data_IF_928207413630
#
_entry.id   IF_928207413630
#
_cell.length_a   1.000
_cell.length_b   1.000
_cell.length_c   1.000
_cell.angle_alpha   90.00
_cell.angle_beta   90.00
_cell.angle_gamma   90.00
#
_symmetry.space_group_name_H-M   'P 1'
#
loop_
_entity.id
_entity.type
_entity.pdbx_description
1 polymer ?
#
# COMPACT_ATOMS: atom_id res chain seq x y z
N UNK A 1 20.73 63.85 -39.99
CA UNK A 1 20.02 63.52 -41.46
C UNK A 1 20.82 62.68 -41.84
N UNK A 2 20.18 61.61 -41.75
CA UNK A 2 19.82 60.04 -42.44
C UNK A 2 21.60 59.29 -42.54
N UNK A 3 21.65 58.07 -42.41
CA UNK A 3 20.79 56.94 -42.05
C UNK A 3 21.09 55.45 -42.09
N UNK A 4 20.92 54.31 -41.11
CA UNK A 4 21.52 52.97 -41.50
C UNK A 4 22.76 52.97 -41.33
N UNK A 5 23.47 52.02 -40.51
CA UNK A 5 22.61 51.55 -39.73
C UNK A 5 22.79 49.38 -39.99
N UNK A 6 24.12 48.63 -39.70
CA UNK A 6 24.45 47.32 -39.78
C UNK A 6 24.84 46.74 -38.65
N UNK A 7 24.42 45.98 -37.90
CA UNK A 7 24.38 45.42 -36.41
C UNK A 7 25.19 44.12 -36.64
N UNK A 8 26.19 43.81 -36.12
CA UNK A 8 27.03 42.60 -35.81
C UNK A 8 26.45 41.49 -34.70
N UNK A 9 26.50 40.87 -35.18
CA UNK A 9 25.79 39.68 -34.64
C UNK A 9 26.69 38.81 -33.15
N UNK A 10 25.58 38.84 -32.50
CA UNK A 10 25.67 38.19 -31.19
C UNK A 10 24.34 36.89 -31.06
N UNK A 11 25.78 35.91 -31.10
CA UNK A 11 25.08 34.05 -31.39
C UNK A 11 25.35 33.55 -29.67
N UNK A 12 23.52 33.46 -29.28
CA UNK A 12 23.38 32.39 -28.63
C UNK A 12 22.28 31.43 -29.37
N UNK A 13 21.73 30.09 -28.82
CA UNK A 13 21.21 29.50 -29.27
C UNK A 13 20.43 29.11 -29.21
N UNK A 14 19.10 29.22 -30.37
CA UNK A 14 17.65 28.81 -30.12
C UNK A 14 17.26 27.85 -30.13
N UNK A 15 16.66 27.27 -29.13
CA UNK A 15 15.45 25.89 -29.03
C UNK A 15 15.05 25.77 -30.32
N UNK A 16 14.83 24.44 -30.31
CA UNK A 16 13.45 23.53 -31.17
C UNK A 16 14.45 22.30 -31.45
N UNK A 17 13.21 21.37 -31.45
CA UNK A 17 11.99 21.53 -30.90
C UNK A 17 11.83 19.85 -30.35
N UNK A 18 10.55 19.87 -29.56
CA UNK A 18 9.73 18.61 -29.27
C UNK A 18 9.81 17.23 -30.04
N UNK A 19 10.00 15.85 -29.41
CA UNK A 19 10.05 14.75 -29.46
C UNK A 19 9.11 13.88 -28.48
N UNK A 20 7.87 14.42 -28.36
CA UNK A 20 6.89 13.50 -27.47
C UNK A 20 7.26 12.20 -28.23
N UNK A 21 7.78 10.90 -27.04
CA UNK A 21 7.13 9.26 -27.24
C UNK A 21 6.26 9.21 -26.56
N UNK A 22 5.07 9.07 -26.96
CA UNK A 22 4.04 8.54 -26.39
C UNK A 22 4.56 7.80 -25.18
N UNK A 23 3.75 8.05 -23.99
CA UNK A 23 3.75 6.90 -23.20
C UNK A 23 1.65 6.66 -23.65
N UNK A 24 1.95 5.35 -23.24
CA UNK A 24 0.55 4.77 -23.88
C UNK A 24 -0.30 5.30 -22.06
N UNK A 25 -1.29 6.13 -22.18
CA UNK A 25 -1.83 6.55 -21.97
C UNK A 25 -3.70 5.78 -21.85
N UNK A 26 -3.66 4.82 -21.21
CA UNK A 26 -4.61 3.83 -21.27
C UNK A 26 -6.50 4.80 -21.07
N UNK A 27 -6.88 4.71 -22.34
CA UNK A 27 -7.92 5.55 -22.58
C UNK A 27 -8.47 6.01 -21.73
N UNK A 28 -8.73 7.26 -21.79
CA UNK A 28 -10.12 8.06 -21.20
C UNK A 28 -11.51 7.69 -21.72
N UNK A 29 -11.75 6.57 -20.52
CA UNK A 29 -13.03 6.06 -20.54
C UNK A 29 -13.95 7.50 -19.99
N UNK A 30 -13.97 8.49 -20.98
CA UNK A 30 -15.06 9.33 -20.35
C UNK A 30 -16.49 9.39 -20.61
N UNK A 31 -17.21 8.54 -19.57
CA UNK A 31 -18.25 8.94 -19.35
C UNK A 31 -19.05 10.31 -19.68
N UNK A 32 -20.50 9.41 -20.35
CA UNK A 32 -21.21 11.16 -20.21
C UNK A 32 -20.80 12.25 -19.33
N UNK A 33 -20.25 13.04 -19.15
CA UNK A 33 -20.32 13.84 -17.67
C UNK A 33 -18.88 15.00 -18.10
N UNK A 34 -18.03 14.26 -18.28
CA UNK A 34 -16.78 14.87 -18.22
C UNK A 34 -16.14 15.00 -16.44
N UNK A 35 -14.93 14.94 -16.21
CA UNK A 35 -14.72 15.00 -14.70
C UNK A 35 -15.18 16.12 -13.97
N UNK A 36 -15.57 16.23 -12.76
CA UNK A 36 -15.85 17.17 -11.97
C UNK A 36 -14.84 18.15 -11.43
N UNK A 37 -13.75 17.39 -10.85
CA UNK A 37 -12.73 18.40 -10.48
C UNK A 37 -11.66 18.79 -12.15
N UNK A 38 -11.70 19.84 -11.90
CA UNK A 38 -10.00 20.36 -12.94
C UNK A 38 -8.53 19.64 -12.60
N UNK A 39 -8.50 19.34 -13.35
CA UNK A 39 -6.69 18.91 -13.35
C UNK A 39 -5.79 19.50 -12.48
N UNK A 40 -5.71 18.99 -11.24
CA UNK A 40 -4.72 19.13 -10.37
C UNK A 40 -5.50 19.77 -9.10
N UNK A 41 -6.42 19.97 -9.20
CA UNK A 41 -7.58 20.36 -7.86
C UNK A 41 -7.35 19.16 -6.99
N UNK A 42 -8.09 19.53 -5.71
CA UNK A 42 -8.40 18.51 -4.79
C UNK A 42 -9.49 18.84 -4.03
N UNK A 43 -10.96 18.07 -3.39
CA UNK A 43 -11.89 18.56 -2.61
C UNK A 43 -12.06 17.53 -1.83
N UNK A 44 -12.46 17.87 -0.03
CA UNK A 44 -12.65 17.08 0.45
C UNK A 44 -13.57 16.09 0.01
N UNK A 45 -14.70 16.72 -0.88
CA UNK A 45 -15.58 14.91 -0.87
C UNK A 45 -16.22 15.67 -2.04
N UNK A 46 -16.57 14.79 -2.81
CA UNK A 46 -17.69 14.86 -4.05
C UNK A 46 -18.94 14.17 -4.11
N UNK A 47 -19.97 14.67 -4.43
CA UNK A 47 -21.44 14.35 -4.55
C UNK A 47 -21.15 13.34 -5.83
N UNK A 48 -20.88 13.70 -6.60
CA UNK A 48 -20.47 12.72 -7.83
C UNK A 48 -19.27 12.60 -8.66
N UNK A 49 -19.11 11.58 -9.30
CA UNK A 49 -17.64 10.97 -9.75
C UNK A 49 -18.00 10.92 -11.54
N UNK A 50 -17.87 11.88 -12.09
CA UNK A 50 -18.04 12.28 -13.57
C UNK A 50 -16.85 11.24 -14.12
N UNK A 51 -15.67 10.93 -13.46
CA UNK A 51 -14.99 10.42 -14.57
C UNK A 51 -13.55 9.36 -13.54
N UNK A 52 -12.40 8.57 -14.05
CA UNK A 52 -11.84 7.59 -13.28
C UNK A 52 -10.56 9.12 -12.11
N UNK A 53 -10.57 10.61 -12.99
CA UNK A 53 -9.71 11.12 -12.40
C UNK A 53 -10.28 11.60 -11.42
N UNK A 54 -11.69 11.78 -11.15
CA UNK A 54 -12.43 12.59 -10.04
C UNK A 54 -11.96 11.12 -8.47
N UNK A 55 -12.19 10.09 -8.92
CA UNK A 55 -11.81 9.10 -8.31
C UNK A 55 -10.94 8.98 -7.28
N UNK A 56 -9.78 8.84 -8.47
CA UNK A 56 -8.17 8.88 -8.40
C UNK A 56 -7.99 9.62 -7.03
N UNK A 57 -8.40 11.01 -7.35
CA UNK A 57 -7.91 11.97 -6.80
C UNK A 57 -8.50 11.98 -5.48
N UNK A 58 -9.42 11.05 -5.09
CA UNK A 58 -9.95 11.09 -3.52
C UNK A 58 -9.70 9.34 -3.01
N UNK A 59 -9.55 8.26 -3.89
CA UNK A 59 -9.17 7.30 -3.19
C UNK A 59 -7.41 7.06 -2.87
N UNK A 60 -7.10 6.76 -1.92
CA UNK A 60 -5.94 6.18 -1.73
C UNK A 60 -5.49 4.44 -1.75
N UNK A 61 -4.60 4.45 -1.82
CA UNK A 61 -4.08 2.72 -1.40
C UNK A 61 -4.62 2.02 -0.22
N UNK A 62 -5.35 0.92 -0.17
CA UNK A 62 -5.22 0.44 1.48
C UNK A 62 -4.37 0.35 1.89
N UNK A 63 -4.28 0.80 2.91
CA UNK A 63 -3.23 0.84 4.24
C UNK A 63 -2.62 -0.68 5.05
N UNK A 64 -3.19 -1.70 3.89
CA UNK A 64 -2.62 -2.57 4.36
C UNK A 64 -2.48 -3.41 2.45
N UNK A 65 -1.59 -3.44 2.37
CA UNK A 65 -1.02 -4.37 0.85
C UNK A 65 -1.79 -5.49 0.33
N UNK A 66 -2.60 -6.35 1.61
CA UNK A 66 -3.55 -7.43 1.21
C UNK A 66 -4.56 -7.65 0.22
N UNK A 67 -4.31 -6.77 -0.17
CA UNK A 67 -5.41 -6.60 -1.81
C UNK A 67 -4.52 -5.84 -2.60
N UNK A 68 -4.07 -6.80 -3.33
CA UNK A 68 -3.15 -6.07 -4.72
C UNK A 68 -3.92 -5.58 -5.71
N UNK A 69 -3.51 -4.34 -6.26
CA UNK A 69 -4.12 -3.60 -7.28
C UNK A 69 -5.51 -3.28 -7.19
N UNK A 70 -5.74 -3.06 -5.86
CA UNK A 70 -6.94 -2.16 -5.27
C UNK A 70 -6.49 -0.85 -4.82
N UNK A 71 -7.26 0.25 -5.38
CA UNK A 71 -7.57 1.47 -5.31
C UNK A 71 -9.06 1.87 -4.40
N UNK A 72 -9.11 2.13 -3.12
CA UNK A 72 -10.60 2.49 -2.60
C UNK A 72 -10.96 4.18 -2.04
N UNK A 73 -11.98 4.70 -2.25
CA UNK A 73 -12.39 5.81 -1.48
C UNK A 73 -13.47 5.58 -0.29
N UNK A 74 -13.73 6.38 0.30
CA UNK A 74 -14.94 6.03 1.38
C UNK A 74 -16.18 7.08 0.68
N UNK A 75 -17.22 6.35 1.09
CA UNK A 75 -19.10 6.42 0.38
C UNK A 75 -19.41 6.57 1.93
N UNK A 76 -20.04 7.55 1.52
CA UNK A 76 -21.28 7.54 3.02
C UNK A 76 -22.66 8.32 2.29
N UNK A 77 -23.89 7.64 3.12
CA UNK A 77 -24.74 8.25 2.14
C UNK A 77 -25.20 8.30 3.45
N UNK A 78 -25.96 9.65 3.39
CA UNK A 78 -26.19 9.99 4.49
C UNK A 78 -28.24 10.28 4.62
N UNK A 79 -28.62 9.36 5.28
CA UNK A 79 -30.20 8.99 5.22
C UNK A 79 -31.13 10.10 5.56
N UNK A 80 -30.47 11.17 6.37
CA UNK A 80 -31.21 12.37 6.59
C UNK A 80 -30.85 13.59 5.44
N UNK A 81 -30.99 13.02 4.58
CA UNK A 81 -31.20 14.10 3.40
C UNK A 81 -31.49 13.29 1.86
N UNK A 82 -32.67 12.73 1.78
CA UNK A 82 -33.11 12.76 0.78
C UNK A 82 -31.49 11.29 0.56
N UNK A 83 -30.98 10.36 1.00
CA UNK A 83 -30.19 9.37 0.85
C UNK A 83 -29.12 9.92 -0.14
N UNK A 84 -28.89 11.52 0.30
CA UNK A 84 -27.24 12.10 -0.32
C UNK A 84 -26.10 10.96 -0.27
N UNK A 85 -25.26 11.01 -1.02
CA UNK A 85 -24.13 9.94 -1.04
C UNK A 85 -22.88 11.30 -1.40
N UNK A 86 -22.08 11.14 -0.80
CA UNK A 86 -20.49 11.32 -0.83
C UNK A 86 -19.60 10.89 -0.80
N UNK A 87 -18.60 11.20 -1.85
CA UNK A 87 -17.64 10.11 -2.14
C UNK A 87 -16.29 11.08 -1.02
N UNK A 88 -15.69 10.44 -0.26
CA UNK A 88 -15.18 11.20 1.12
C UNK A 88 -13.07 11.34 0.47
N UNK A 89 -12.51 12.06 0.64
CA UNK A 89 -11.51 11.85 0.17
C UNK A 89 -10.56 11.34 1.61
N UNK A 90 -10.19 9.94 1.16
CA UNK A 90 -9.25 9.60 2.19
C UNK A 90 -8.01 9.61 2.55
N UNK A 91 -7.03 10.87 1.70
CA UNK A 91 -6.19 11.40 2.61
C UNK A 91 -6.18 12.81 3.28
N UNK A 92 -7.47 13.29 3.18
CA UNK A 92 -7.63 14.22 3.63
C UNK A 92 -8.53 13.79 5.23
N UNK A 93 -9.49 12.91 5.23
CA UNK A 93 -10.41 12.04 5.83
C UNK A 93 -9.92 10.44 6.22
N UNK A 94 -9.28 10.15 7.18
CA UNK A 94 -8.60 8.73 6.97
C UNK A 94 -9.61 7.85 7.65
N UNK A 95 -10.45 8.28 8.32
CA UNK A 95 -12.19 7.56 8.66
C UNK A 95 -13.67 8.09 8.30
N UNK A 96 -13.85 7.37 8.34
CA UNK A 96 -15.82 7.89 8.36
C UNK A 96 -15.79 8.93 9.03
N UNK A 97 -16.07 9.54 10.38
CA UNK A 97 -16.20 9.85 11.65
C UNK A 97 -15.68 10.98 10.91
N UNK A 98 -14.11 11.35 11.20
CA UNK A 98 -13.58 12.77 10.66
C UNK A 98 -14.45 13.27 9.79
N UNK A 99 -14.81 12.51 8.56
CA UNK A 99 -15.38 13.31 7.54
C UNK A 99 -16.68 13.68 7.90
N UNK A 100 -17.33 12.83 8.69
CA UNK A 100 -19.35 12.82 9.15
C UNK A 100 -19.25 14.40 10.14
N UNK A 101 -18.51 14.20 11.21
CA UNK A 101 -18.11 14.67 11.88
C UNK A 101 -18.04 16.17 11.79
N UNK A 102 -17.16 16.65 10.61
CA UNK A 102 -16.21 17.75 10.14
C UNK A 102 -17.70 18.29 9.24
N UNK A 103 -18.27 17.65 8.07
CA UNK A 103 -19.16 17.77 7.05
C UNK A 103 -20.79 17.96 6.93
N UNK A 104 -20.60 17.10 7.75
CA UNK A 104 -22.29 16.15 8.35
C UNK A 104 -22.97 16.90 9.22
N UNK A 105 -22.36 17.40 10.46
CA UNK A 105 -22.64 17.75 11.72
C UNK A 105 -22.88 19.03 11.83
N UNK A 106 -24.25 19.20 12.14
CA UNK A 106 -24.82 20.66 12.63
C UNK A 106 -25.16 21.42 11.10
N UNK A 107 -25.80 22.24 11.41
CA UNK A 107 -26.19 23.65 10.11
C UNK A 107 -27.22 22.97 9.68
N UNK A 108 -28.29 22.62 10.28
CA UNK A 108 -29.47 22.14 9.57
C UNK A 108 -29.60 20.45 9.77
N UNK A 109 -28.42 20.10 9.85
CA UNK A 109 -28.59 18.45 10.09
C UNK A 109 -28.57 18.37 11.88
N UNK A 110 -28.68 17.24 11.64
CA UNK A 110 -28.78 16.06 13.18
C UNK A 110 -27.06 16.48 13.51
N UNK A 111 -26.55 16.25 15.08
CA UNK A 111 -25.52 16.35 15.29
C UNK A 111 -24.88 14.81 15.49
N UNK A 112 -23.77 14.71 15.04
CA UNK A 112 -22.68 14.16 14.72
C UNK A 112 -22.28 13.43 15.55
N UNK A 113 -22.20 12.41 16.83
CA UNK A 113 -21.93 12.12 18.12
C UNK A 113 -20.27 11.65 18.14
N UNK A 114 -19.66 11.62 19.24
CA UNK A 114 -18.53 11.40 19.34
C UNK A 114 -18.00 10.01 18.70
N UNK A 115 -16.52 9.88 18.34
CA UNK A 115 -16.20 8.71 17.85
C UNK A 115 -16.88 7.44 18.06
N UNK A 116 -16.73 7.08 19.65
CA UNK A 116 -16.95 6.18 20.37
C UNK A 116 -18.67 5.26 19.72
N UNK A 117 -19.40 6.46 19.87
CA UNK A 117 -21.23 6.32 19.74
C UNK A 117 -21.01 6.16 18.14
N UNK A 118 -20.69 7.15 17.13
CA UNK A 118 -20.87 6.72 15.78
C UNK A 118 -20.47 5.39 15.60
N UNK A 119 -19.39 4.65 16.00
CA UNK A 119 -18.64 3.65 15.41
C UNK A 119 -19.98 2.48 16.06
N UNK A 120 -20.01 2.64 17.20
CA UNK A 120 -21.26 1.95 18.14
C UNK A 120 -22.70 1.58 17.00
N UNK A 121 -23.44 3.07 16.75
CA UNK A 121 -24.52 3.21 15.83
C UNK A 121 -24.57 2.64 14.43
N UNK A 122 -23.16 3.05 13.79
CA UNK A 122 -23.28 3.57 12.27
C UNK A 122 -22.78 2.27 11.38
N UNK A 123 -22.86 1.34 12.27
CA UNK A 123 -22.08 -0.06 11.73
C UNK A 123 -23.36 -1.36 11.96
N UNK A 124 -23.85 -0.84 13.25
CA UNK A 124 -24.75 -2.04 14.14
C UNK A 124 -26.13 -1.71 13.93
N UNK A 125 -26.62 -0.25 13.53
CA UNK A 125 -27.84 0.11 13.98
C UNK A 125 -29.01 -0.43 12.69
N UNK A 126 -30.01 -0.83 13.24
CA UNK A 126 -31.11 -0.95 11.61
C UNK A 126 -31.79 0.36 11.36
N UNK A 127 -31.73 1.66 12.59
CA UNK A 127 -31.64 2.91 12.18
C UNK A 127 -30.87 4.23 12.21
N UNK A 128 -29.51 3.07 11.69
CA UNK A 128 -28.35 4.34 11.68
C UNK A 128 -28.59 5.63 11.29
N UNK A 129 -27.97 6.69 10.71
CA UNK A 129 -27.81 8.03 9.62
C UNK A 129 -27.31 7.52 8.90
N UNK A 130 -26.21 6.97 8.47
CA UNK A 130 -25.24 6.47 7.66
C UNK A 130 -25.37 5.50 7.36
N UNK A 131 -25.04 5.17 5.70
CA UNK A 131 -24.38 3.67 5.23
C UNK A 131 -23.46 4.10 4.63
N UNK A 132 -22.28 3.22 5.95
CA UNK A 132 -21.01 3.52 5.35
C UNK A 132 -20.31 2.94 4.67
N UNK A 133 -19.29 2.72 3.87
CA UNK A 133 -18.67 1.72 2.72
C UNK A 133 -17.30 2.25 1.52
N UNK A 134 -17.23 1.76 1.09
CA UNK A 134 -16.10 1.44 0.26
C UNK A 134 -16.48 1.18 -0.97
N UNK A 135 -15.99 2.86 -1.91
CA UNK A 135 -15.83 2.28 -3.52
C UNK A 135 -14.66 1.87 -4.29
N UNK A 136 -13.93 0.48 -4.37
CA UNK A 136 -13.02 0.18 -4.66
C UNK A 136 -12.92 -0.25 -6.51
N UNK A 137 -12.04 0.15 -6.99
CA UNK A 137 -11.10 -0.07 -8.15
C UNK A 137 -10.33 -1.50 -7.84
N UNK A 138 -10.25 -2.47 -8.54
CA UNK A 138 -9.54 -4.07 -8.40
C UNK A 138 -8.53 -4.10 -10.06
N UNK A 139 -7.82 -3.30 -10.05
CA UNK A 139 -7.04 -3.73 -11.32
C UNK A 139 -6.48 -4.25 -12.26
N UNK A 140 -6.40 -6.04 -11.83
CA UNK A 140 -6.04 -6.74 -12.84
C UNK A 140 -7.38 -7.31 -13.27
N UNK A 141 -7.93 -7.67 -12.04
CA UNK A 141 -9.67 -8.27 -12.39
C UNK A 141 -9.89 -7.16 -13.44
N UNK A 142 -10.38 -5.72 -13.14
CA UNK A 142 -10.82 -4.68 -14.15
C UNK A 142 -12.06 -4.57 -13.39
N UNK A 143 -12.41 -4.50 -12.23
CA UNK A 143 -13.77 -4.45 -11.96
C UNK A 143 -13.93 -3.59 -10.55
N UNK A 144 -15.03 -2.63 -10.69
CA UNK A 144 -15.50 -1.65 -9.54
C UNK A 144 -16.73 -2.52 -8.33
N UNK A 145 -16.02 -2.10 -7.26
CA UNK A 145 -16.72 -2.99 -6.22
C UNK A 145 -17.15 -1.78 -5.59
N UNK A 146 -18.73 -2.12 -4.70
CA UNK A 146 -18.88 -1.67 -3.47
C UNK A 146 -18.49 -2.67 -2.06
N UNK A 147 -17.60 -2.14 -1.14
CA UNK A 147 -17.71 -2.88 0.31
C UNK A 147 -18.40 -2.61 1.41
N UNK A 148 -18.34 -3.37 2.01
CA UNK A 148 -18.58 -2.70 3.91
C UNK A 148 -17.69 -3.27 4.41
N UNK A 149 -17.70 -2.75 5.55
CA UNK A 149 -16.73 -3.00 6.93
C UNK A 149 -16.95 -4.80 7.08
N UNK A 150 -16.03 -5.87 7.66
CA UNK A 150 -16.53 -7.41 7.48
C UNK A 150 -17.52 -7.42 8.75
N UNK A 151 -17.48 -5.97 9.98
CA UNK A 151 -18.62 -6.35 10.88
C UNK A 151 -19.80 -5.54 10.62
N UNK A 152 -20.03 -4.91 9.26
CA UNK A 152 -20.90 -3.95 9.08
C UNK A 152 -22.19 -5.33 8.99
N UNK A 153 -23.22 -4.75 9.85
CA UNK A 153 -24.82 -5.50 9.83
C UNK A 153 -25.65 -5.34 9.04
N UNK A 154 -25.52 -4.17 7.42
CA UNK A 154 -26.29 -3.75 6.65
C UNK A 154 -27.10 -5.02 6.70
N UNK A 155 -28.81 -3.76 6.94
CA UNK A 155 -29.58 -5.29 5.66
C UNK A 155 -29.63 -5.05 4.24
N UNK A 156 -30.22 -6.30 3.59
CA UNK A 156 -30.01 -6.10 2.06
C UNK A 156 -30.57 -4.82 1.86
N UNK A 157 -31.59 -4.16 2.13
CA UNK A 157 -32.38 -2.97 1.76
C UNK A 157 -31.31 -1.79 1.83
N UNK A 158 -30.32 -1.76 3.32
CA UNK A 158 -29.38 -0.81 3.03
C UNK A 158 -28.61 -1.05 2.40
N UNK A 159 -27.73 -1.74 1.64
CA UNK A 159 -27.05 -2.49 0.98
C UNK A 159 -27.57 -1.68 -0.36
N UNK A 160 -28.41 -2.39 -0.68
CA UNK A 160 -29.25 -1.69 -2.30
C UNK A 160 -29.36 -0.15 -2.30
N UNK A 161 -29.48 0.06 -1.23
CA UNK A 161 -29.59 1.87 -1.24
C UNK A 161 -28.32 2.23 -1.59
N UNK A 162 -27.62 2.35 -1.27
CA UNK A 162 -25.97 2.36 -0.85
C UNK A 162 -25.82 2.24 -2.54
N UNK A 163 -26.10 0.84 -2.99
CA UNK A 163 -25.17 0.65 -4.47
C UNK A 163 -26.12 1.54 -5.72
N UNK A 164 -27.49 1.54 -5.59
CA UNK A 164 -28.69 2.36 -5.99
C UNK A 164 -27.61 3.86 -6.19
N UNK A 165 -27.23 4.35 -4.92
CA UNK A 165 -26.83 6.11 -4.98
C UNK A 165 -25.89 5.94 -5.14
N UNK A 166 -24.12 4.98 -5.06
CA UNK A 166 -23.23 5.02 -5.55
C UNK A 166 -23.08 5.18 -7.65
N UNK A 167 -24.24 4.08 -8.10
CA UNK A 167 -24.34 3.98 -9.55
C UNK A 167 -24.72 4.77 -10.14
N UNK A 168 -25.82 5.50 -9.46
CA UNK A 168 -26.21 6.76 -10.03
C UNK A 168 -25.52 8.31 -9.62
N UNK A 169 -24.31 7.99 -8.83
CA UNK A 169 -23.76 9.42 -8.64
C UNK A 169 -22.22 9.46 -9.49
N UNK A 170 -22.11 7.96 -9.90
CA UNK A 170 -21.31 7.43 -10.77
C UNK A 170 -20.97 7.35 -12.27
N UNK A 171 -21.39 7.70 -12.69
CA UNK A 171 -22.10 7.22 -14.48
C UNK A 171 -21.28 6.67 -15.21
N UNK A 172 -19.89 7.24 -15.40
CA UNK A 172 -18.80 6.07 -16.12
C UNK A 172 -18.61 4.93 -15.56
N UNK A 173 -18.71 4.78 -13.75
CA UNK A 173 -18.62 3.44 -13.80
C UNK A 173 -20.44 2.36 -14.15
N UNK A 174 -21.68 3.40 -13.77
CA UNK A 174 -23.00 2.44 -13.90
C UNK A 174 -23.20 1.56 -13.59
N UNK A 175 -23.23 0.69 -14.46
CA UNK A 175 -24.02 -0.62 -14.50
C UNK A 175 -22.77 -2.01 -14.38
N UNK A 176 -21.50 -1.25 -14.23
CA UNK A 176 -20.10 -1.79 -14.59
C UNK A 176 -19.78 -2.33 -12.62
N UNK A 177 -20.55 -1.65 -11.76
CA UNK A 177 -20.78 -1.36 -10.31
C UNK A 177 -20.98 -3.39 -10.11
N UNK A 178 -20.42 -3.62 -8.61
CA UNK A 178 -20.60 -4.40 -7.97
C UNK A 178 -20.38 -4.72 -7.15
N UNK A 179 -20.85 -5.75 -5.84
CA UNK A 179 -21.03 -5.83 -4.65
C UNK A 179 -20.32 -7.01 -4.12
N UNK A 180 -19.19 -6.89 -3.41
CA UNK A 180 -18.44 -7.64 -3.02
C UNK A 180 -18.89 -7.86 -1.63
N UNK A 181 -19.04 -9.31 -0.78
CA UNK A 181 -19.55 -9.31 0.44
C UNK A 181 -17.95 -9.88 0.90
N UNK A 182 -17.93 -8.77 2.07
CA UNK A 182 -16.48 -9.02 2.91
C UNK A 182 -16.43 -9.57 4.13
N UNK A 183 -17.38 -10.32 4.55
CA UNK A 183 -17.63 -11.38 5.36
C UNK A 183 -18.80 -12.50 5.17
N UNK A 184 -18.66 -13.80 5.63
CA UNK A 184 -19.69 -15.10 5.58
C UNK A 184 -20.62 -14.29 6.05
N UNK A 185 -20.92 -13.47 7.33
CA UNK A 185 -22.37 -12.59 7.39
C UNK A 185 -23.04 -11.85 6.85
N UNK A 186 -22.34 -10.62 5.66
CA UNK A 186 -22.38 -9.81 4.68
C UNK A 186 -22.86 -11.03 3.11
N UNK A 187 -22.49 -12.16 3.40
CA UNK A 187 -22.22 -12.79 2.36
C UNK A 187 -23.92 -13.49 2.11
N UNK A 188 -24.35 -14.48 3.11
CA UNK A 188 -25.40 -14.59 4.00
C UNK A 188 -26.78 -13.14 3.42
N UNK A 189 -26.42 -12.15 4.10
CA UNK A 189 -27.82 -11.29 4.19
C UNK A 189 -27.02 -11.07 2.16
N UNK A 190 -26.19 -11.12 1.46
CA UNK A 190 -26.20 -10.77 -0.11
C UNK A 190 -27.65 -11.31 -1.20
N UNK A 191 -27.56 -12.95 -0.40
CA UNK A 191 -28.30 -13.63 -0.95
C UNK A 191 -29.94 -13.22 -0.87
N UNK A 192 -29.91 -11.97 -0.07
CA UNK A 192 -31.55 -11.68 -0.25
C UNK A 192 -31.78 -10.07 -0.70
N UNK A 193 -30.47 -9.59 -1.60
CA UNK A 193 -30.22 -8.62 -2.39
C UNK A 193 -31.25 -8.73 -3.20
N UNK A 194 -31.67 -6.91 -3.99
CA UNK A 194 -32.44 -6.80 -5.68
C UNK A 194 -31.30 -7.46 -6.58
N UNK A 195 -32.27 -8.31 -7.45
CA UNK A 195 -31.82 -8.39 -9.08
C UNK A 195 -30.92 -8.44 -9.43
N UNK A 196 -30.92 -6.88 -9.70
CA UNK A 196 -30.18 -5.80 -9.69
C UNK A 196 -28.66 -5.93 -9.58
N UNK A 197 -28.62 -6.05 -8.07
CA UNK A 197 -27.82 -5.57 -7.44
C UNK A 197 -26.39 -6.55 -7.67
N UNK A 198 -25.61 -6.48 -8.66
CA UNK A 198 -24.38 -7.52 -9.14
C UNK A 198 -23.61 -7.95 -8.14
N UNK A 199 -23.55 -9.45 -7.55
CA UNK A 199 -22.40 -9.80 -6.79
C UNK A 199 -21.30 -10.09 -6.95
N UNK A 200 -20.28 -9.58 -6.79
CA UNK A 200 -18.43 -10.73 -7.05
C UNK A 200 -18.41 -11.33 -6.12
N UNK A 201 -17.84 -12.76 -6.02
CA UNK A 201 -17.92 -13.29 -5.05
C UNK A 201 -16.32 -13.28 -4.78
N UNK A 202 -15.55 -13.08 -3.64
CA UNK A 202 -14.17 -13.19 -3.34
C UNK A 202 -13.42 -14.24 -3.91
N UNK A 203 -14.00 -15.47 -4.41
CA UNK A 203 -12.86 -16.25 -5.36
C UNK A 203 -13.39 -15.82 -6.72
N UNK A 204 -14.41 -15.28 -7.22
CA UNK A 204 -14.30 -14.47 -8.77
C UNK A 204 -13.45 -13.37 -8.86
N UNK A 205 -13.34 -12.42 -7.64
CA UNK A 205 -12.59 -11.32 -7.72
C UNK A 205 -11.03 -11.52 -7.67
N UNK A 206 -10.52 -12.57 -6.89
CA UNK A 206 -9.36 -13.06 -6.88
C UNK A 206 -9.23 -13.98 -7.68
N UNK A 207 -9.45 -14.83 -8.78
CA UNK A 207 -8.91 -15.71 -9.69
C UNK A 207 -8.69 -15.53 -10.74
N UNK A 208 -8.32 -13.71 -10.67
CA UNK A 208 -7.50 -13.22 -11.98
C UNK A 208 -5.99 -12.65 -11.71
N UNK A 209 -6.13 -12.64 -9.94
CA UNK A 209 -4.56 -11.89 -9.50
C UNK A 209 -3.63 -12.75 -9.46
N UNK A 210 -3.08 -12.53 -10.58
CA UNK A 210 -1.56 -12.73 -10.83
C UNK A 210 -0.28 -12.13 -10.06
N UNK A 211 0.10 -10.80 -9.45
CA UNK A 211 0.73 -10.09 -9.12
C UNK A 211 -0.10 -9.69 -7.48
N UNK A 212 1.11 -9.88 -6.17
CA UNK A 212 0.50 -9.40 -4.75
C UNK A 212 1.92 -8.69 -4.59
N UNK A 213 1.82 -7.45 -4.42
CA UNK A 213 2.89 -6.42 -3.73
C UNK A 213 3.12 -6.94 -2.32
N UNK A 214 3.62 -7.38 -1.40
CA UNK A 214 3.96 -7.29 -0.10
C UNK A 214 4.82 -6.80 0.38
N UNK A 215 5.81 -5.80 -0.26
CA UNK A 215 6.54 -4.52 0.52
C UNK A 215 7.30 -4.03 -0.53
N UNK A 216 6.81 -2.84 -0.71
CA UNK A 216 6.98 -2.05 -2.05
C UNK A 216 8.29 -1.58 -1.88
N UNK A 217 9.22 -1.12 -3.01
CA UNK A 217 10.78 -0.93 -2.47
C UNK A 217 11.44 -0.87 -3.94
N UNK A 218 12.50 -0.31 -4.12
CA UNK A 218 12.92 -0.66 -5.12
C UNK A 218 14.80 -1.30 -4.63
N UNK A 219 15.12 -2.16 -5.59
CA UNK A 219 16.64 -2.89 -5.19
C UNK A 219 17.33 -3.03 -6.53
N UNK A 220 18.27 -3.08 -6.62
CA UNK A 220 19.27 -3.58 -7.52
C UNK A 220 20.22 -4.99 -6.73
N UNK A 221 20.08 -6.22 -7.99
CA UNK A 221 20.81 -7.15 -7.73
C UNK A 221 20.81 -8.15 -8.50
N UNK A 222 21.78 -9.46 -8.00
CA UNK A 222 21.53 -10.12 -9.40
C UNK A 222 20.58 -11.15 -9.45
N UNK A 223 19.78 -11.66 -10.59
CA UNK A 223 18.28 -12.09 -10.16
C UNK A 223 19.05 -13.39 -10.33
N UNK A 224 18.33 -14.57 -9.89
CA UNK A 224 18.36 -15.75 -9.44
C UNK A 224 17.24 -16.62 -9.50
N UNK A 225 17.36 -17.98 -10.28
CA UNK A 225 15.70 -18.92 -10.13
C UNK A 225 16.50 -19.84 -8.84
N UNK A 226 15.54 -19.81 -7.97
CA UNK A 226 16.05 -21.38 -7.02
C UNK A 226 14.64 -21.81 -6.27
N UNK A 227 14.32 -23.08 -6.05
CA UNK A 227 13.73 -23.49 -5.92
C UNK A 227 13.82 -23.72 -3.96
N UNK A 228 12.84 -23.51 -3.06
CA UNK A 228 12.92 -23.08 -1.69
C UNK A 228 13.47 -24.30 -1.28
N UNK A 229 13.22 -25.28 -1.74
CA UNK A 229 13.85 -26.69 -1.73
C UNK A 229 15.00 -27.18 -1.63
N UNK A 230 16.06 -26.17 -2.59
CA UNK A 230 17.05 -26.01 -2.94
C UNK A 230 17.91 -25.39 -2.30
N UNK A 231 17.74 -24.35 -1.80
CA UNK A 231 17.99 -23.22 -0.96
C UNK A 231 19.02 -24.34 -0.15
N UNK A 232 20.68 -23.77 0.05
CA UNK A 232 21.49 -24.15 1.10
C UNK A 232 22.38 -22.76 1.40
N UNK A 233 23.04 -23.17 2.93
CA UNK A 233 24.09 -22.28 2.85
C UNK A 233 24.90 -21.71 1.73
N UNK A 234 24.93 -20.60 1.91
CA UNK A 234 25.90 -19.80 1.07
C UNK A 234 25.33 -19.49 -0.13
N UNK A 235 24.35 -20.04 -0.85
CA UNK A 235 23.80 -20.14 -2.34
C UNK A 235 23.64 -18.56 -2.77
N UNK A 236 22.76 -18.13 -1.64
CA UNK A 236 22.53 -16.79 -1.78
C UNK A 236 23.29 -15.70 -1.30
N UNK A 237 23.55 -14.42 -1.52
CA UNK A 237 24.23 -13.70 -1.28
C UNK A 237 22.81 -12.29 -0.32
N UNK A 238 23.32 -11.18 -0.08
CA UNK A 238 22.94 -9.97 0.07
C UNK A 238 22.63 -9.22 -1.29
N UNK A 239 23.32 -9.25 -2.45
CA UNK A 239 22.70 -8.75 -3.54
C UNK A 239 22.42 -9.33 -4.74
N UNK A 240 21.83 -10.82 -4.63
CA UNK A 240 20.65 -11.27 -4.83
C UNK A 240 19.14 -11.40 -4.67
N UNK A 241 18.49 -10.56 -6.23
CA UNK A 241 17.40 -10.54 -6.32
C UNK A 241 16.59 -12.32 -6.39
N UNK A 242 15.67 -12.50 -5.85
CA UNK A 242 15.69 -14.23 -6.25
C UNK A 242 14.26 -14.36 -6.29
N UNK A 243 13.94 -15.29 -7.54
CA UNK A 243 12.84 -15.93 -7.77
C UNK A 243 12.11 -17.27 -7.11
N UNK A 244 11.20 -17.65 -6.67
CA UNK A 244 11.45 -19.01 -5.68
C UNK A 244 9.79 -19.60 -5.92
N UNK A 245 9.89 -20.87 -5.87
CA UNK A 245 8.54 -21.40 -6.29
C UNK A 245 7.53 -21.23 -5.34
N UNK A 246 8.19 -20.98 -3.54
CA UNK A 246 7.14 -20.29 -3.10
C UNK A 246 7.86 -19.40 -1.56
N UNK A 247 7.52 -19.32 0.00
CA UNK A 247 7.75 -19.03 0.49
C UNK A 247 8.97 -19.88 0.95
N UNK A 248 10.10 -19.90 1.58
CA UNK A 248 11.24 -20.89 2.25
C UNK A 248 11.24 -20.80 3.66
N UNK A 249 11.57 -21.88 4.18
CA UNK A 249 11.66 -21.96 6.11
C UNK A 249 12.55 -20.82 6.41
N UNK A 250 13.63 -20.69 5.68
CA UNK A 250 14.48 -19.71 5.91
C UNK A 250 15.14 -19.46 4.12
N UNK A 251 15.93 -17.97 4.48
CA UNK A 251 15.94 -17.25 3.48
C UNK A 251 17.44 -16.16 4.11
N UNK A 252 18.47 -16.61 2.90
CA UNK A 252 19.78 -15.56 3.27
C UNK A 252 19.07 -13.68 3.51
N UNK A 253 20.25 -13.21 3.66
CA UNK A 253 20.01 -11.52 3.46
C UNK A 253 19.47 -11.45 1.96
N UNK A 254 18.55 -10.95 1.19
CA UNK A 254 18.71 -10.70 -0.44
C UNK A 254 18.19 -9.57 -0.60
N UNK A 255 18.55 -9.46 -1.94
CA UNK A 255 17.81 -7.84 -1.84
C UNK A 255 16.84 -7.67 -2.39
N UNK A 256 16.15 -8.59 -3.13
CA UNK A 256 14.42 -8.96 -3.21
C UNK A 256 14.23 -10.04 -3.40
N UNK A 257 12.86 -10.74 -3.32
CA UNK A 257 12.20 -11.58 -3.41
C UNK A 257 11.22 -11.62 -4.14
N UNK A 258 10.99 -12.57 -5.22
CA UNK A 258 9.53 -12.66 -6.14
C UNK A 258 9.17 -14.21 -5.87
N UNK A 259 7.94 -14.90 -5.35
CA UNK A 259 7.25 -16.19 -5.28
C UNK A 259 6.27 -16.79 -6.10
N UNK A 260 6.28 -17.67 -6.33
CA UNK A 260 5.63 -18.27 -7.50
C UNK A 260 4.09 -18.33 -6.68
N UNK A 261 4.00 -18.38 -5.63
CA UNK A 261 2.89 -18.58 -4.64
C UNK A 261 2.29 -17.16 -3.75
N UNK A 262 1.25 -17.12 -3.80
CA UNK A 262 0.26 -16.11 -2.45
C UNK A 262 1.49 -16.13 -1.50
N UNK A 263 1.26 -15.08 -1.12
CA UNK A 263 1.68 -15.12 0.54
C UNK A 263 0.97 -14.78 1.33
N UNK A 264 0.87 -14.87 3.39
CA UNK A 264 0.01 -13.72 3.37
C UNK A 264 0.68 -12.77 3.89
N UNK A 265 0.14 -11.57 4.09
CA UNK A 265 0.76 -10.65 4.63
C UNK A 265 1.95 -10.31 5.49
N UNK A 266 1.32 -11.02 6.43
CA UNK A 266 2.37 -11.50 8.00
C UNK A 266 3.46 -12.73 7.58
N UNK A 267 3.63 -12.40 6.76
CA UNK A 267 4.81 -14.02 6.44
C UNK A 267 6.40 -13.71 6.79
N UNK A 268 6.83 -14.67 7.60
CA UNK A 268 8.14 -14.31 8.25
C UNK A 268 8.91 -13.41 7.09
N UNK A 269 9.37 -13.80 5.78
CA UNK A 269 9.75 -13.02 4.86
C UNK A 269 9.44 -11.46 4.53
N UNK A 270 8.46 -11.73 4.69
CA UNK A 270 7.24 -10.02 3.97
C UNK A 270 7.80 -9.05 5.18
N UNK A 271 7.80 -9.18 6.87
CA UNK A 271 7.83 -8.92 7.85
C UNK A 271 9.85 -8.71 7.70
N UNK A 272 10.44 -9.30 7.13
CA UNK A 272 12.03 -9.35 7.00
C UNK A 272 12.37 -8.95 6.47
N UNK A 273 12.06 -8.28 4.80
CA UNK A 273 11.60 -7.44 3.63
C UNK A 273 11.16 -5.64 4.14
N UNK A 274 10.16 -5.63 4.73
CA UNK A 274 9.50 -4.60 5.50
C UNK A 274 10.82 -3.72 6.76
N UNK A 275 11.44 -4.58 7.38
CA UNK A 275 12.79 -4.50 8.01
C UNK A 275 13.67 -4.45 7.67
N UNK A 276 14.51 -4.50 6.48
CA UNK A 276 15.22 -4.02 5.44
C UNK A 276 15.00 -3.12 4.27
N UNK A 277 13.93 -2.55 4.11
CA UNK A 277 13.43 -1.80 3.07
C UNK A 277 13.32 -2.71 1.84
N UNK A 278 13.41 -4.01 1.49
CA UNK A 278 13.94 -4.97 0.22
C UNK A 278 12.56 -4.92 -0.33
N UNK A 279 12.02 -5.13 -1.87
CA UNK A 279 11.11 -5.68 -2.37
C UNK A 279 10.70 -7.23 -2.33
N UNK A 280 9.10 -7.38 -1.85
CA UNK A 280 8.85 -8.15 -1.72
C UNK A 280 7.37 -8.43 -2.27
N UNK A 281 6.99 -9.61 -3.26
CA UNK A 281 6.19 -9.92 -4.08
C UNK A 281 5.88 -11.35 -4.29
N UNK A 282 4.07 -11.83 -4.62
CA UNK A 282 4.23 -12.86 -5.17
C UNK A 282 3.94 -12.21 -6.75
N UNK A 283 3.94 -13.29 -7.66
CA UNK A 283 3.78 -13.33 -8.75
C UNK A 283 3.38 -14.98 -9.31
N UNK A 284 2.19 -15.27 -9.85
CA UNK A 284 1.91 -16.33 -10.12
C UNK A 284 2.42 -16.61 -10.87
N UNK A 285 3.16 -18.03 -11.70
CA UNK A 285 4.04 -18.18 -12.91
C UNK A 285 5.22 -17.59 -13.16
N UNK A 286 5.91 -16.89 -11.83
CA UNK A 286 7.03 -15.89 -11.80
C UNK A 286 8.11 -17.06 -12.04
N UNK A 287 7.94 -18.03 -12.18
CA UNK A 287 9.19 -19.09 -12.49
C UNK A 287 9.64 -19.48 -14.37
N UNK A 288 7.80 -18.98 -14.56
CA UNK A 288 8.22 -19.19 -16.62
C UNK A 288 7.62 -18.26 -16.73
N UNK A 289 7.59 -16.90 -16.46
CA UNK A 289 7.71 -15.52 -16.81
C UNK A 289 8.75 -14.89 -18.00
N UNK A 290 8.25 -14.58 -18.99
CA UNK A 290 9.50 -14.45 -19.54
C UNK A 290 10.32 -13.06 -19.52
N UNK A 291 9.94 -12.52 -19.06
CA UNK A 291 10.77 -10.87 -18.56
C UNK A 291 11.33 -11.27 -17.00
N UNK A 292 11.13 -12.25 -16.34
CA UNK A 292 12.24 -12.46 -15.54
C UNK A 292 13.16 -13.47 -15.89
N UNK A 293 13.07 -14.37 -16.84
CA UNK A 293 13.52 -15.95 -17.32
C UNK A 293 14.56 -15.27 -18.16
N UNK A 294 14.55 -14.52 -19.23
CA UNK A 294 15.02 -14.14 -19.78
C UNK A 294 16.70 -13.32 -19.29
N UNK A 295 16.37 -13.05 -18.09
CA UNK A 295 17.30 -12.15 -17.31
C UNK A 295 17.88 -12.94 -16.19
N UNK A 296 17.88 -14.29 -15.85
CA UNK A 296 18.69 -15.19 -15.04
C UNK A 296 20.34 -15.02 -15.06
N UNK A 297 20.92 -14.54 -13.59
CA UNK A 297 22.09 -14.77 -14.01
C UNK A 297 22.77 -13.27 -13.97
N UNK A 298 21.55 -12.25 -14.55
CA UNK A 298 21.59 -10.71 -14.72
C UNK A 298 21.60 -10.10 -13.61
N UNK A 299 22.32 -9.21 -13.89
CA UNK A 299 22.19 -7.50 -12.92
C UNK A 299 20.80 -7.03 -13.02
N UNK A 300 19.89 -6.98 -12.32
CA UNK A 300 19.06 -6.13 -12.76
C UNK A 300 17.94 -5.17 -11.67
N UNK A 301 17.70 -3.98 -11.83
CA UNK A 301 16.91 -3.38 -10.90
C UNK A 301 15.32 -4.08 -10.90
N UNK A 302 14.45 -4.79 -9.56
CA UNK A 302 13.21 -4.70 -9.23
C UNK A 302 12.80 -3.28 -8.61
N UNK A 303 11.29 -3.27 -9.05
CA UNK A 303 10.70 -2.26 -8.40
C UNK A 303 9.38 -3.23 -8.43
N UNK A 304 8.80 -3.10 -7.03
CA UNK A 304 7.45 -3.64 -6.63
C UNK A 304 7.07 -2.45 -6.59
N UNK A 305 5.91 -2.22 -6.98
CA UNK A 305 5.05 -1.10 -6.82
C UNK A 305 3.46 -1.16 -6.42
N UNK A 306 2.50 -0.63 -6.38
CA UNK A 306 1.05 -1.02 -5.45
C UNK A 306 0.27 -1.85 -6.51
N UNK A 307 0.80 -1.98 -7.72
CA UNK A 307 -0.03 -2.36 -9.17
C UNK A 307 0.81 -3.12 -10.27
N UNK A 308 1.82 -2.61 -10.40
CA UNK A 308 2.84 -2.98 -11.52
C UNK A 308 3.87 -3.68 -10.47
N UNK A 309 5.18 -4.07 -11.30
CA UNK A 309 6.65 -4.73 -11.04
C UNK A 309 6.75 -4.20 -12.50
N UNK A 310 8.33 -4.00 -12.42
CA UNK A 310 9.27 -3.87 -13.50
C UNK A 310 10.57 -4.60 -13.32
N UNK A 311 10.95 -5.08 -14.12
CA UNK A 311 12.26 -6.05 -13.74
C UNK A 311 12.93 -5.32 -15.47
N UNK A 312 14.43 -4.97 -14.91
CA UNK A 312 15.38 -4.32 -16.38
C UNK A 312 16.49 -4.73 -15.98
N UNK A 313 17.24 -5.25 -16.86
CA UNK A 313 18.75 -5.53 -16.96
C UNK A 313 19.53 -3.82 -16.33
N UNK A 314 20.76 -4.22 -15.63
CA UNK A 314 21.43 -3.09 -15.41
C UNK A 314 22.80 -3.61 -15.85
N UNK A 315 24.13 -2.93 -15.38
CA UNK A 315 24.75 -3.21 -15.25
C UNK A 315 25.39 -3.30 -13.90
N UNK A 316 26.56 -4.36 -13.78
CA UNK A 316 27.15 -4.27 -12.03
C UNK A 316 27.40 -3.22 -11.68
N UNK A 317 27.97 -2.03 -12.07
CA UNK A 317 28.69 -1.11 -11.56
C UNK A 317 27.12 -0.16 -11.33
N UNK A 318 26.38 0.03 -12.24
CA UNK A 318 25.37 0.83 -11.79
C UNK A 318 24.50 -0.26 -10.24
N UNK A 319 24.40 -1.42 -10.52
CA UNK A 319 23.96 -2.38 -8.54
C UNK A 319 25.19 -1.76 -8.11
N UNK A 320 26.63 -1.92 -8.08
CA UNK A 320 27.65 -1.58 -7.34
C UNK A 320 27.07 -0.20 -6.26
N UNK A 321 27.37 1.19 -7.67
CA UNK A 321 26.93 2.26 -6.77
C UNK A 321 25.18 2.34 -6.34
N UNK A 322 24.32 1.88 -6.79
CA UNK A 322 23.28 1.34 -5.89
C UNK A 322 23.52 1.11 -4.60
N UNK A 323 24.11 0.05 -4.10
CA UNK A 323 24.13 -0.66 -3.24
C UNK A 323 25.13 -0.01 -2.13
N UNK A 324 26.08 0.96 -3.05
CA UNK A 324 27.10 1.76 -2.19
C UNK A 324 26.00 3.03 -1.29
N UNK A 325 25.51 3.52 -2.15
CA UNK A 325 23.99 4.79 -1.67
C UNK A 325 23.01 3.64 -0.65
N UNK A 326 22.82 2.85 -0.74
CA UNK A 326 21.55 2.17 0.01
C UNK A 326 21.96 1.34 1.57
N UNK A 327 23.39 0.85 1.27
CA UNK A 327 23.39 -0.36 2.10
C UNK A 327 23.66 0.63 3.56
N UNK A 328 23.02 -0.26 4.43
CA UNK A 328 23.01 0.18 5.62
C UNK A 328 24.41 0.69 6.28
N UNK A 329 24.30 1.67 7.49
CA UNK A 329 25.58 1.94 7.90
C UNK A 329 26.24 0.61 8.11
N UNK A 330 27.32 0.92 8.01
CA UNK A 330 28.33 0.11 9.03
C UNK A 330 27.78 -0.07 11.23
N UNK A 331 27.47 -1.21 11.70
CA UNK A 331 27.38 -1.26 13.08
C UNK A 331 28.85 -1.01 13.42
N UNK A 332 28.84 -0.37 14.46
CA UNK A 332 29.74 -0.47 15.15
C UNK A 332 29.44 -1.23 16.40
N UNK A 333 30.09 -2.37 16.35
CA UNK A 333 30.05 -3.50 17.42
C UNK A 333 30.71 -2.87 18.82
N UNK A 334 30.56 -1.77 19.63
CA UNK A 334 31.22 -1.46 20.73
C UNK A 334 32.71 -2.87 20.74
N UNK A 335 33.91 -2.06 21.52
CA UNK A 335 34.79 -3.48 21.95
C UNK A 335 34.60 -4.35 23.22
N UNK A 336 34.43 -5.22 22.79
CA UNK A 336 33.78 -6.60 24.11
C UNK A 336 34.94 -6.07 25.09
N UNK A 337 34.75 -5.68 26.46
CA UNK A 337 35.22 -5.06 27.39
C UNK A 337 35.60 -6.72 28.24
N UNK A 338 36.86 -7.31 27.94
CA UNK A 338 37.51 -8.27 28.85
C UNK A 338 37.67 -7.86 30.04
N UNK A 339 37.90 -6.80 30.92
CA UNK A 339 38.48 -6.65 32.07
C UNK A 339 38.09 -6.72 33.30
N UNK A 340 36.48 -7.26 32.82
CA UNK A 340 35.30 -7.74 33.72
C UNK A 340 35.47 -8.98 33.66
N UNK A 341 36.05 -9.37 35.04
CA UNK A 341 35.97 -11.51 35.07
C UNK A 341 35.33 -11.65 36.05
N UNK A 342 34.81 -10.80 36.97
CA UNK A 342 34.16 -11.44 38.91
C UNK A 342 32.54 -11.42 37.93
N UNK A 343 31.99 -12.62 38.61
CA UNK A 343 30.59 -13.03 38.60
C UNK A 343 30.02 -11.70 39.53
N UNK A 344 29.02 -11.18 38.63
CA UNK A 344 28.12 -10.07 38.83
C UNK A 344 27.03 -9.94 38.80
N UNK A 345 26.24 -9.73 40.24
CA UNK A 345 24.96 -9.88 40.08
C UNK A 345 24.29 -9.12 39.04
N UNK A 346 22.78 -10.08 38.25
CA UNK A 346 22.21 -8.98 37.64
C UNK A 346 21.94 -8.26 37.75
N UNK A 347 21.36 -7.88 38.71
CA UNK A 347 20.92 -6.35 39.84
C UNK A 347 21.41 -5.82 39.77
N UNK A 348 23.02 -5.97 40.30
CA UNK A 348 24.14 -4.96 39.81
C UNK A 348 24.86 -4.82 38.24
N UNK A 349 24.35 -5.27 37.23
CA UNK A 349 24.67 -5.22 35.98
C UNK A 349 24.73 -3.75 35.41
N UNK A 350 23.90 -2.94 35.69
CA UNK A 350 23.57 -1.79 35.24
C UNK A 350 23.53 -0.71 36.55
N UNK A 351 24.90 -0.20 36.16
CA UNK A 351 24.96 1.21 37.10
C UNK A 351 23.64 2.38 36.58
N UNK A 352 22.82 2.79 37.44
CA UNK A 352 21.28 3.52 37.64
C UNK A 352 21.89 4.66 38.18
N UNK A 353 22.86 5.11 39.07
CA UNK A 353 23.22 6.08 40.02
C UNK A 353 22.12 7.71 39.12
N UNK A 354 22.14 8.15 39.76
CA UNK A 354 20.88 9.49 39.83
C UNK A 354 21.55 9.88 38.51
N UNK A 355 21.03 9.93 37.23
CA UNK A 355 20.92 11.22 36.36
C UNK A 355 20.92 10.46 35.21
N UNK A 356 21.78 9.02 34.80
CA UNK A 356 21.83 8.22 34.37
C UNK A 356 21.06 7.66 33.13
N UNK A 357 20.71 8.09 31.66
CA UNK A 357 19.52 7.29 31.56
C UNK A 357 19.86 5.84 30.79
N UNK A 358 19.03 5.09 30.86
CA UNK A 358 18.67 3.78 30.65
C UNK A 358 19.79 3.26 29.66
N UNK A 359 19.10 4.02 28.48
CA UNK A 359 20.15 4.09 26.79
C UNK A 359 21.92 3.82 27.49
N UNK A 360 22.21 4.79 28.42
CA UNK A 360 23.36 5.00 28.91
C UNK A 360 24.09 4.17 29.95
N UNK A 361 23.31 3.45 30.30
CA UNK A 361 23.35 2.44 31.24
C UNK A 361 23.57 0.96 30.79
N UNK A 362 23.21 0.59 29.72
CA UNK A 362 23.27 -0.15 28.73
C UNK A 362 23.70 -0.31 27.67
N UNK A 363 24.87 1.27 27.39
CA UNK A 363 25.53 1.28 26.10
C UNK A 363 26.84 0.90 27.15
N UNK A 364 26.90 1.17 28.33
CA UNK A 364 28.38 0.98 29.36
C UNK A 364 28.33 -0.55 29.77
N UNK A 365 26.93 -1.42 29.88
CA UNK A 365 27.34 -2.39 30.20
C UNK A 365 27.25 -3.86 29.49
N UNK A 366 26.49 -3.45 27.87
CA UNK A 366 26.58 -4.10 27.21
C UNK A 366 27.81 -4.85 26.52
N UNK A 367 29.41 -3.93 26.91
CA UNK A 367 30.30 -4.36 25.99
C UNK A 367 31.00 -5.71 27.53
N UNK A 368 30.73 -5.25 28.43
CA UNK A 368 31.30 -6.57 29.71
C UNK A 368 30.25 -7.89 29.71
N UNK A 369 29.10 -7.23 29.61
CA UNK A 369 27.77 -8.63 30.01
C UNK A 369 27.23 -9.13 28.75
N UNK A 370 27.22 -8.33 27.64
CA UNK A 370 26.36 -8.38 26.65
C UNK A 370 24.84 -8.19 26.49
N UNK A 371 24.36 -8.06 25.00
CA UNK A 371 23.24 -7.39 25.01
C UNK A 371 21.95 -8.16 26.05
N UNK A 372 22.22 -9.59 25.93
CA UNK A 372 20.75 -10.38 26.67
C UNK A 372 20.72 -9.79 28.26
N UNK A 373 22.16 -10.00 28.76
CA UNK A 373 22.29 -9.58 30.26
C UNK A 373 21.66 -8.50 30.44
N UNK A 374 22.27 -7.27 29.74
CA UNK A 374 22.45 -6.27 30.22
C UNK A 374 20.96 -6.23 30.41
N UNK A 375 20.28 -6.22 29.25
CA UNK A 375 18.63 -5.99 29.15
C UNK A 375 17.85 -6.60 30.22
N UNK A 376 18.03 -7.75 30.81
CA UNK A 376 17.84 -8.80 31.35
C UNK A 376 17.92 -7.95 33.05
N UNK A 377 18.69 -6.98 33.16
CA UNK A 377 18.94 -5.81 34.02
C UNK A 377 18.02 -5.13 34.07
N UNK A 378 17.92 -4.16 32.37
CA UNK A 378 16.95 -3.29 32.49
C UNK A 378 15.57 -3.64 32.85
N UNK A 379 15.33 -4.89 33.09
CA UNK A 379 13.87 -5.45 33.47
C UNK A 379 13.83 -5.40 34.63
N UNK A 380 14.75 -6.05 35.74
CA UNK A 380 14.61 -6.18 36.86
C UNK A 380 14.82 -4.50 37.62
N UNK A 381 15.32 -3.74 37.40
CA UNK A 381 16.06 -2.83 38.06
C UNK A 381 14.31 -1.92 37.80
#
# INVERSE_FOLDING_TARGET
>A
PDGGGSDVADTSPGDAPDSDTDADTDADTGGPGGCVLASGETAPFLETLGCRADFDALASAPLDASIPGARSLKTVVDRVGDDAIYFQNVTLYPIHWDFASTHLSGHGLPPVPDLGQFNATEYSSPSRRFLLGALTWYEEPGVWVYELAPYDTASAAMITTAYDAIRAAAPFIGDDLRFHPTSAAIEHTAAGLDPHVRVITTDELFAGITYQPLNLAIAMGKLRFVRAADLTEGLLSFRDVVVLDRVPNELAVVSGVVTAELQTPLSHVNVLSQNRGTPNMALLGALTDPRLTALDGRWVELRVGAFDWSVREVTEAEADAWWEAHKPAEVTIPALDTSVTALTDVDDALDRSDGQSLRAALDAAIPAFGGKASHYAALRA
#
